data_IF_350982984693
#
_entry.id   IF_350982984693
#
_cell.length_a   1.000
_cell.length_b   1.000
_cell.length_c   1.000
_cell.angle_alpha   90.00
_cell.angle_beta   90.00
_cell.angle_gamma   90.00
#
_symmetry.space_group_name_H-M   'P 1'
#
loop_
_entity.id
_entity.type
_entity.pdbx_description
1 polymer ?
#
# COMPACT_ATOMS: atom_id res chain seq x y z
N UNK A 1 32.96 12.85 6.06
CA UNK A 1 32.61 11.61 6.74
C UNK A 1 32.53 11.55 7.96
N UNK A 2 33.53 11.95 8.46
CA UNK A 2 34.20 11.98 10.35
C UNK A 2 32.55 12.47 11.07
N UNK A 3 32.30 13.37 10.06
CA UNK A 3 30.79 14.42 10.97
C UNK A 3 29.54 12.96 11.29
N UNK A 4 29.71 12.31 10.06
CA UNK A 4 28.66 11.21 9.55
C UNK A 4 28.70 10.16 10.92
N UNK A 5 30.13 9.97 11.02
CA UNK A 5 30.15 8.83 11.83
C UNK A 5 30.41 9.07 13.45
N UNK A 6 30.61 10.68 13.76
CA UNK A 6 30.33 11.09 15.01
C UNK A 6 28.73 10.86 15.12
N UNK A 7 27.56 11.49 14.23
CA UNK A 7 26.60 11.57 14.68
C UNK A 7 25.65 9.47 15.05
N UNK A 8 26.51 8.96 13.81
CA UNK A 8 26.21 7.68 14.04
C UNK A 8 26.39 6.65 15.56
N UNK A 9 27.82 7.30 15.91
CA UNK A 9 28.36 7.05 17.60
C UNK A 9 27.30 7.50 18.56
N UNK A 10 26.47 8.50 18.45
CA UNK A 10 25.47 9.10 18.95
C UNK A 10 24.22 8.21 19.55
N UNK A 11 24.29 7.57 18.21
CA UNK A 11 23.17 6.66 18.35
C UNK A 11 22.97 5.66 19.42
N UNK A 12 22.15 6.48 20.29
CA UNK A 12 22.21 4.95 21.01
C UNK A 12 21.05 3.87 20.64
N UNK A 13 20.40 2.95 22.13
CA UNK A 13 19.90 1.92 21.75
C UNK A 13 18.28 2.02 20.72
N UNK A 14 17.92 1.69 19.80
CA UNK A 14 16.95 2.24 19.32
C UNK A 14 15.47 1.36 19.62
N UNK A 15 15.95 0.07 20.54
CA UNK A 15 15.22 -0.44 21.04
C UNK A 15 13.32 0.27 21.78
N UNK A 16 14.32 0.92 22.61
CA UNK A 16 13.11 2.12 23.21
C UNK A 16 12.50 3.16 22.50
N UNK A 17 12.59 3.03 21.27
CA UNK A 17 12.23 4.37 20.56
C UNK A 17 10.68 4.73 20.12
N UNK A 18 9.89 5.37 21.11
CA UNK A 18 8.52 5.77 20.96
C UNK A 18 8.64 7.08 19.99
N UNK A 19 8.04 6.76 18.82
CA UNK A 19 7.42 7.80 17.68
C UNK A 19 5.84 7.96 17.49
N UNK A 20 5.97 9.68 18.04
CA UNK A 20 4.48 10.46 17.86
C UNK A 20 4.45 10.39 16.55
N UNK A 21 2.76 9.96 15.95
CA UNK A 21 3.02 9.70 14.36
C UNK A 21 1.38 10.03 14.20
N UNK A 22 0.91 9.63 12.88
CA UNK A 22 -0.60 9.48 12.85
C UNK A 22 -1.05 8.22 12.12
N UNK A 23 -2.24 7.57 12.83
CA UNK A 23 -2.92 6.58 12.15
C UNK A 23 -3.76 7.24 11.21
N UNK A 24 -3.72 7.02 9.79
CA UNK A 24 -5.16 7.50 8.42
C UNK A 24 -5.65 6.21 8.45
N UNK A 25 -7.03 5.96 8.61
CA UNK A 25 -7.98 4.97 8.04
C UNK A 25 -8.55 5.68 6.64
N UNK A 26 -7.98 4.82 5.64
CA UNK A 26 -8.34 4.86 4.44
C UNK A 26 -9.64 4.13 3.86
N UNK A 27 -10.18 4.11 3.19
CA UNK A 27 -10.86 3.86 2.04
C UNK A 27 -10.74 2.34 0.93
N UNK A 28 -10.72 1.11 0.86
CA UNK A 28 -10.33 0.70 -0.24
C UNK A 28 -11.76 -0.40 -1.22
N UNK A 29 -11.42 -0.30 -2.17
CA UNK A 29 -11.99 -1.10 -3.09
C UNK A 29 -10.97 -1.97 -4.23
N UNK A 30 -11.25 -3.58 -3.50
CA UNK A 30 -10.80 -3.99 -4.05
C UNK A 30 -11.46 -4.68 -5.72
N UNK A 31 -9.88 -4.35 -6.35
CA UNK A 31 -10.63 -5.18 -7.73
C UNK A 31 -11.23 -3.64 -8.16
N UNK A 32 -10.71 -2.47 -8.08
CA UNK A 32 -12.35 -1.63 -8.70
C UNK A 32 -12.18 -1.21 -10.05
N UNK A 33 -13.25 -0.95 -10.94
CA UNK A 33 -13.28 -0.69 -12.28
C UNK A 33 -12.26 0.16 -12.77
N UNK A 34 -11.30 0.99 -12.41
CA UNK A 34 -10.56 2.03 -13.38
C UNK A 34 -9.37 0.84 -13.27
N UNK A 35 -9.44 0.48 -12.48
CA UNK A 35 -7.89 -0.58 -11.81
C UNK A 35 -8.11 -1.62 -13.17
N UNK A 36 -9.47 -2.57 -13.13
CA UNK A 36 -9.29 -3.83 -14.18
C UNK A 36 -9.50 -2.66 -15.58
N UNK A 37 -9.19 -1.60 -15.77
CA UNK A 37 -9.49 -0.74 -17.02
C UNK A 37 -7.93 -0.72 -17.24
N UNK A 38 -7.25 -0.31 -16.03
CA UNK A 38 -6.09 -0.47 -16.29
C UNK A 38 -5.26 -1.91 -16.75
N UNK A 39 -5.34 -2.71 -16.51
CA UNK A 39 -5.47 -4.11 -16.32
C UNK A 39 -5.93 -4.71 -18.07
N UNK A 40 -6.57 -4.15 -18.38
CA UNK A 40 -7.63 -4.44 -19.85
C UNK A 40 -6.25 -3.83 -20.61
N UNK A 41 -5.92 -2.61 -20.66
CA UNK A 41 -5.24 -1.82 -21.34
C UNK A 41 -4.11 -2.27 -21.34
N UNK A 42 -3.10 -2.87 -20.32
CA UNK A 42 -2.19 -3.44 -20.72
C UNK A 42 -1.68 -4.36 -21.44
N UNK A 43 -2.66 -5.34 -21.35
CA UNK A 43 -2.96 -6.31 -21.55
C UNK A 43 -3.18 -6.43 -23.30
N UNK A 44 -4.02 -5.58 -23.33
CA UNK A 44 -4.51 -5.39 -25.33
C UNK A 44 -3.02 -4.20 -25.76
N UNK A 45 -2.68 -3.72 -24.85
CA UNK A 45 -1.22 -2.88 -25.87
C UNK A 45 0.61 -3.18 -25.28
N UNK A 46 0.09 -4.09 -24.13
CA UNK A 46 1.71 -4.20 -24.11
C UNK A 46 2.26 -5.82 -24.13
N UNK A 47 1.08 -6.19 -23.17
CA UNK A 47 1.71 -8.02 -23.03
C UNK A 47 -0.15 -8.91 -23.08
N UNK A 48 -0.23 -9.05 -23.71
CA UNK A 48 -1.10 -10.01 -23.70
C UNK A 48 -1.40 -11.55 -23.08
N UNK A 49 -0.22 -12.20 -22.81
CA UNK A 49 0.30 -13.25 -22.84
C UNK A 49 0.49 -13.14 -20.97
N UNK A 50 0.54 -12.09 -20.79
CA UNK A 50 0.87 -11.40 -19.51
C UNK A 50 0.16 -12.76 -18.25
N UNK A 51 0.59 -12.99 -17.34
CA UNK A 51 0.17 -14.43 -16.27
C UNK A 51 -0.62 -13.88 -14.86
N UNK A 52 0.03 -12.71 -14.83
CA UNK A 52 -0.37 -11.70 -13.73
C UNK A 52 -2.17 -11.38 -14.18
N UNK A 53 -2.11 -11.27 -15.50
CA UNK A 53 -3.63 -10.38 -15.58
C UNK A 53 -4.76 -11.38 -16.38
N UNK A 54 -4.67 -12.76 -16.08
CA UNK A 54 -5.36 -13.88 -16.70
C UNK A 54 -7.08 -13.68 -16.77
N UNK A 55 -7.39 -13.00 -15.69
CA UNK A 55 -9.11 -12.75 -15.63
C UNK A 55 -8.99 -11.28 -15.15
N UNK A 56 -8.28 -10.20 -15.55
CA UNK A 56 -8.43 -8.99 -15.40
C UNK A 56 -8.09 -8.38 -14.23
N UNK A 57 -7.66 -8.79 -13.39
CA UNK A 57 -7.24 -8.86 -12.22
C UNK A 57 -5.83 -9.51 -11.39
N UNK A 58 -5.37 -8.89 -10.67
CA UNK A 58 -3.80 -9.26 -9.85
C UNK A 58 -4.22 -9.71 -8.64
N UNK A 59 -5.39 -9.63 -8.13
CA UNK A 59 -5.48 -10.34 -6.90
C UNK A 59 -5.82 -12.12 -6.85
N UNK A 60 -5.73 -12.82 -7.46
CA UNK A 60 -6.02 -14.12 -7.62
C UNK A 60 -4.06 -14.50 -8.00
N UNK A 61 -3.19 -13.34 -8.65
CA UNK A 61 -2.14 -13.69 -8.66
C UNK A 61 -1.58 -13.22 -7.39
N UNK A 62 -1.69 -12.84 -7.35
CA UNK A 62 -1.00 -12.28 -5.90
C UNK A 62 -1.41 -13.11 -4.90
N UNK A 63 -2.68 -13.34 -4.38
CA UNK A 63 -2.91 -14.66 -3.57
C UNK A 63 -2.44 -16.15 -3.89
N UNK A 64 -1.98 -17.09 -5.02
CA UNK A 64 -2.06 -17.94 -5.54
C UNK A 64 -0.17 -17.58 -5.50
N UNK A 65 0.16 -16.63 -5.71
CA UNK A 65 2.05 -15.74 -5.17
C UNK A 65 2.35 -16.44 -3.92
N UNK A 66 0.97 -16.22 -3.32
CA UNK A 66 1.17 -16.59 -1.64
C UNK A 66 0.69 -17.52 -0.97
N UNK A 67 0.43 -18.15 -2.02
CA UNK A 67 -0.02 -19.74 -1.42
C UNK A 67 -1.20 -19.85 -0.42
N UNK A 68 -2.44 -18.65 -0.55
CA UNK A 68 -3.48 -18.04 -0.22
C UNK A 68 -4.82 -17.89 -1.37
N UNK A 69 -6.22 -17.56 -0.66
CA UNK A 69 -7.03 -17.62 -1.27
C UNK A 69 -7.22 -15.82 -1.45
N UNK A 70 -7.94 -15.24 -2.52
CA UNK A 70 -8.73 -13.78 -2.83
C UNK A 70 -8.47 -13.34 -1.27
N UNK A 71 -9.88 -14.20 -0.81
CA UNK A 71 -10.38 -13.60 0.62
C UNK A 71 -9.49 -13.71 1.64
N UNK A 72 -8.33 -14.89 2.01
CA UNK A 72 -7.48 -14.47 2.83
C UNK A 72 -6.12 -12.91 1.95
N UNK A 73 -6.26 -12.90 1.37
CA UNK A 73 -5.05 -11.55 1.13
C UNK A 73 -6.02 -10.22 1.45
N UNK A 74 -7.25 -10.20 1.07
CA UNK A 74 -8.09 -8.87 1.75
C UNK A 74 -8.08 -9.05 3.04
N UNK A 75 -8.63 -9.99 3.89
CA UNK A 75 -8.69 -9.97 5.14
C UNK A 75 -7.27 -9.82 5.85
N UNK A 76 -6.09 -10.19 5.27
CA UNK A 76 -4.31 -9.78 5.69
C UNK A 76 -4.19 -8.27 5.28
N UNK A 77 -4.80 -7.92 4.22
CA UNK A 77 -4.11 -6.06 4.19
C UNK A 77 -5.42 -5.97 4.65
N UNK A 78 -6.46 -6.17 4.73
CA UNK A 78 -7.33 -5.11 6.09
C UNK A 78 -6.88 -5.43 7.80
N UNK A 79 -6.16 -6.31 7.74
CA UNK A 79 -5.72 -7.15 9.23
C UNK A 79 -4.73 -5.95 9.45
N UNK A 80 -3.70 -5.74 9.04
CA UNK A 80 -2.50 -5.01 9.04
C UNK A 80 -2.73 -3.76 9.24
N UNK A 81 -1.22 -2.73 9.70
CA UNK A 81 -1.44 -1.81 9.88
C UNK A 81 -0.30 -1.49 8.51
N UNK A 82 -0.03 -0.06 7.87
CA UNK A 82 1.15 -0.10 7.23
C UNK A 82 1.72 1.18 7.67
N UNK A 83 3.11 1.20 7.74
CA UNK A 83 3.81 2.27 8.12
C UNK A 83 4.46 2.73 7.17
N UNK A 84 4.34 4.06 7.04
CA UNK A 84 4.64 4.96 5.84
C UNK A 84 6.33 5.16 6.01
N UNK A 85 7.24 4.12 5.23
CA UNK A 85 8.50 4.12 5.25
C UNK A 85 9.38 5.63 4.64
N UNK A 86 8.62 5.79 3.79
CA UNK A 86 8.99 7.10 2.54
C UNK A 86 7.95 7.59 1.37
N UNK A 87 8.10 8.74 0.96
CA UNK A 87 7.40 8.97 0.35
C UNK A 87 8.76 10.22 -1.34
N UNK A 88 7.98 9.69 -2.18
CA UNK A 88 8.93 9.97 -3.25
C UNK A 88 8.61 9.86 -5.13
N UNK A 89 9.81 9.57 -5.71
CA UNK A 89 9.32 9.12 -7.38
C UNK A 89 8.16 9.70 -7.62
N UNK A 90 6.87 9.73 -7.84
CA UNK A 90 5.63 10.23 -8.50
C UNK A 90 4.91 11.46 -6.83
N UNK A 91 4.53 12.38 -7.52
CA UNK A 91 4.13 13.39 -6.53
C UNK A 91 2.85 12.85 -5.53
N UNK A 92 3.91 12.67 -4.20
CA UNK A 92 3.41 12.19 -3.16
C UNK A 92 3.53 10.74 -2.92
N UNK A 93 3.98 9.80 -3.95
CA UNK A 93 3.44 8.38 -3.58
C UNK A 93 4.40 7.69 -2.88
N UNK A 94 3.89 7.31 -1.70
CA UNK A 94 4.58 6.53 -0.28
C UNK A 94 4.78 4.84 -0.82
N UNK A 95 5.79 4.83 0.06
CA UNK A 95 5.93 3.39 -0.26
C UNK A 95 6.00 3.00 1.50
N UNK A 96 5.00 2.37 1.53
CA UNK A 96 4.93 1.34 3.14
C UNK A 96 4.97 0.06 3.07
N UNK A 97 5.05 -0.21 4.46
CA UNK A 97 5.71 -1.58 4.88
C UNK A 97 4.56 -2.30 5.45
N UNK A 98 4.07 -3.74 5.84
CA UNK A 98 3.05 -4.28 6.83
C UNK A 98 4.11 -4.40 8.37
N UNK A 99 3.22 -3.39 9.10
CA UNK A 99 3.51 -3.79 10.74
C UNK A 99 3.22 -5.42 10.95
N UNK A 100 2.47 -6.42 10.67
CA UNK A 100 2.27 -7.58 11.02
C UNK A 100 2.82 -8.15 10.50
N UNK A 101 4.13 -8.80 10.62
CA UNK A 101 4.69 -9.58 9.63
C UNK A 101 3.86 -10.71 8.72
N UNK A 102 2.94 -11.11 9.61
CA UNK A 102 2.17 -12.59 9.18
C UNK A 102 1.20 -12.13 8.24
N UNK A 103 0.87 -10.43 7.57
CA UNK A 103 0.02 -10.42 6.48
C UNK A 103 1.08 -9.82 5.64
N UNK A 104 2.68 -9.64 5.71
CA UNK A 104 3.47 -9.44 4.73
C UNK A 104 3.33 -10.32 3.18
N UNK A 105 2.72 -10.04 2.64
CA UNK A 105 1.94 -10.20 1.32
C UNK A 105 3.37 -9.83 -0.11
N UNK A 106 3.60 -10.88 -0.70
CA UNK A 106 4.74 -10.60 -1.71
C UNK A 106 4.07 -11.05 -2.90
N UNK A 107 5.29 -10.07 -4.09
CA UNK A 107 4.62 -9.98 -5.32
C UNK A 107 6.32 -10.03 -6.40
N UNK A 108 6.11 -10.37 -7.46
CA UNK A 108 7.39 -9.68 -8.15
C UNK A 108 6.31 -8.63 -8.77
N UNK A 109 7.47 -7.98 -9.62
CA UNK A 109 6.63 -6.52 -10.80
C UNK A 109 6.17 -7.22 -11.74
N UNK A 110 5.57 -6.55 -12.63
CA UNK A 110 5.23 -6.27 -13.92
C UNK A 110 6.53 -6.49 -14.62
N UNK A 111 6.46 -7.25 -16.01
CA UNK A 111 7.52 -6.75 -16.84
C UNK A 111 6.82 -7.40 -18.34
N UNK A 112 7.19 -5.94 -19.37
CA UNK A 112 7.39 -4.88 -19.07
C UNK A 112 6.41 -4.18 -18.11
N UNK A 113 6.92 -2.93 -17.41
CA UNK A 113 5.48 -1.98 -16.62
C UNK A 113 4.71 -1.62 -17.46
N UNK A 114 3.18 -1.32 -17.03
CA UNK A 114 2.21 -0.57 -17.52
C UNK A 114 3.01 1.09 -17.36
N UNK A 115 2.74 1.05 -18.84
CA UNK A 115 2.57 2.83 -18.70
C UNK A 115 1.53 4.01 -18.01
N UNK A 116 0.83 3.66 -17.82
CA UNK A 116 -0.59 3.91 -17.03
C UNK A 116 -0.81 2.99 -15.94
N UNK A 117 -1.43 3.99 -14.94
CA UNK A 117 -1.76 3.42 -13.72
C UNK A 117 -2.94 4.63 -13.13
N UNK A 118 -4.18 4.32 -12.63
CA UNK A 118 -5.30 5.33 -12.17
C UNK A 118 -5.02 6.32 -11.06
N UNK A 119 -5.09 7.24 -10.80
CA UNK A 119 -4.81 8.11 -9.59
C UNK A 119 -5.71 7.25 -8.47
N UNK A 120 -5.20 7.18 -7.35
CA UNK A 120 -6.09 6.52 -5.89
C UNK A 120 -5.22 4.73 -6.43
N UNK A 121 -4.99 4.50 -7.34
CA UNK A 121 -3.88 2.76 -7.48
C UNK A 121 -3.77 2.27 -6.14
N UNK A 122 -4.13 1.48 -5.37
CA UNK A 122 -3.54 0.82 -4.28
C UNK A 122 -2.50 -0.71 -4.75
N UNK A 123 -1.11 -0.47 -4.74
CA UNK A 123 -0.32 -1.65 -5.38
C UNK A 123 0.95 -2.39 -4.63
N UNK A 124 1.27 -3.40 -4.70
CA UNK A 124 2.18 -3.81 -4.06
C UNK A 124 3.44 -4.97 -4.95
N UNK A 125 4.32 -4.63 -4.64
CA UNK A 125 5.67 -5.64 -4.95
C UNK A 125 6.60 -5.84 -3.89
N UNK A 126 6.91 -6.96 -4.06
CA UNK A 126 7.74 -7.59 -2.86
C UNK A 126 6.54 -7.00 -1.58
N UNK A 127 7.55 -6.99 -0.55
CA UNK A 127 6.32 -6.15 0.66
C UNK A 127 6.08 -5.14 0.63
N UNK A 128 6.64 -4.29 -0.20
CA UNK A 128 6.27 -3.24 -0.25
C UNK A 128 4.97 -2.61 -1.25
N UNK A 129 3.85 -1.46 -0.58
CA UNK A 129 2.90 -0.97 -1.36
C UNK A 129 2.70 -0.15 -1.07
N UNK A 130 2.29 0.75 -2.37
CA UNK A 130 1.94 2.25 -2.86
C UNK A 130 0.86 2.54 -3.08
N UNK A 131 0.53 4.12 -2.89
CA UNK A 131 -0.93 4.59 -3.49
C UNK A 131 -0.46 5.77 -4.61
N UNK A 132 -1.32 5.34 -5.69
CA UNK A 132 -0.79 6.30 -7.04
C UNK A 132 -1.21 8.20 -6.71
N UNK A 133 -0.68 9.07 -6.34
CA UNK A 133 -1.12 10.13 -6.38
C UNK A 133 -1.71 10.53 -7.34
N UNK A 134 -1.38 10.59 -8.36
CA UNK A 134 -1.87 11.06 -10.00
C UNK A 134 -1.27 9.80 -10.63
N UNK A 135 -2.13 10.13 -12.01
CA UNK A 135 -1.80 9.01 -12.98
C UNK A 135 -0.92 9.13 -13.88
N UNK A 136 -0.04 7.64 -13.41
CA UNK A 136 1.47 7.63 -14.06
C UNK A 136 1.96 5.90 -14.37
N UNK A 137 2.69 5.90 -14.98
CA UNK A 137 3.47 4.52 -15.10
C UNK A 137 3.67 3.92 -13.51
N UNK A 138 3.26 2.73 -14.24
CA UNK A 138 3.40 1.75 -12.87
C UNK A 138 4.07 0.17 -12.62
N UNK A 139 4.51 -0.99 -12.07
CA UNK A 139 4.66 -2.27 -12.43
C UNK A 139 4.56 -3.08 -10.89
N UNK A 140 4.12 -2.40 -9.91
CA UNK A 140 3.62 -3.12 -9.03
C UNK A 140 1.96 -3.97 -9.13
N UNK A 141 1.63 -4.82 -8.52
CA UNK A 141 0.59 -5.76 -8.76
C UNK A 141 -0.55 -4.97 -7.75
N UNK A 142 -1.47 -4.54 -8.87
CA UNK A 142 -2.65 -4.06 -8.29
C UNK A 142 -3.99 -4.60 -7.70
N UNK A 143 -4.27 -4.25 -6.22
CA UNK A 143 -4.76 -4.61 -5.32
C UNK A 143 -6.22 -3.71 -5.20
N UNK A 144 -6.44 -2.35 -5.71
CA UNK A 144 -7.34 -1.83 -5.26
C UNK A 144 -7.39 -0.44 -5.72
N UNK A 145 -8.16 0.48 -5.60
CA UNK A 145 -8.26 2.06 -5.12
C UNK A 145 -8.82 2.48 -3.58
N UNK A 146 -8.30 3.63 -3.42
CA UNK A 146 -8.52 4.21 -1.94
C UNK A 146 -8.93 5.86 -2.63
N UNK A 147 -9.21 6.27 -2.00
CA UNK A 147 -9.53 8.22 -1.46
C UNK A 147 -8.03 8.89 -1.97
N UNK A 148 -8.19 9.81 -3.08
CA UNK A 148 -6.43 10.67 -3.40
C UNK A 148 -6.15 10.85 -2.36
N UNK A 149 -4.86 10.92 -2.58
CA UNK A 149 -3.67 11.16 -1.21
C UNK A 149 -3.13 12.62 -1.61
N UNK A 150 -3.15 13.33 -2.89
CA UNK A 150 -2.69 13.88 -3.40
C UNK A 150 -3.69 15.36 -4.33
N UNK A 151 -3.08 16.79 -3.85
CA UNK A 151 -4.20 18.21 -4.26
C UNK A 151 -2.75 18.79 -4.52
N UNK A 152 -2.72 19.09 -5.91
CA UNK A 152 -1.68 20.12 -6.43
C UNK A 152 -2.24 21.58 -5.65
N UNK A 153 -3.15 22.20 -6.53
CA UNK A 153 -4.39 23.15 -5.52
C UNK A 153 -4.60 22.72 -4.44
N UNK A 154 -4.30 22.23 -3.51
CA UNK A 154 -4.37 21.94 -2.03
C UNK A 154 -6.15 22.84 -2.10
N UNK A 155 -7.28 21.91 -2.28
CA UNK A 155 -8.35 22.75 -2.34
C UNK A 155 -9.22 22.18 -1.03
N UNK A 156 -8.91 21.07 -0.61
CA UNK A 156 -9.10 20.03 0.42
C UNK A 156 -8.80 20.89 2.38
N UNK A 157 -9.00 21.05 2.89
CA UNK A 157 -8.72 21.58 4.29
C UNK A 157 -7.63 20.75 4.71
N UNK A 158 -7.80 19.56 4.87
CA UNK A 158 -6.60 18.13 5.03
C UNK A 158 -5.18 18.31 4.07
N UNK A 159 -5.28 19.23 2.90
CA UNK A 159 -4.10 19.47 2.27
C UNK A 159 -3.74 20.61 2.70
N UNK A 160 -4.10 21.93 3.00
CA UNK A 160 -3.40 22.93 3.04
C UNK A 160 -1.97 23.19 3.86
N UNK A 161 -1.66 22.34 4.74
CA UNK A 161 -0.41 22.15 5.24
C UNK A 161 0.58 21.74 3.76
N UNK A 162 0.64 20.81 2.78
CA UNK A 162 0.93 19.99 2.09
C UNK A 162 0.16 19.48 0.57
N UNK A 163 0.68 19.08 -0.18
CA UNK A 163 0.02 18.84 -1.22
C UNK A 163 -0.29 16.99 -1.28
N UNK A 164 0.55 16.42 -0.55
CA UNK A 164 0.63 15.20 -0.08
C UNK A 164 0.15 14.95 1.38
N UNK A 165 -1.02 14.29 1.16
CA UNK A 165 -1.88 13.49 3.10
C UNK A 165 -0.88 13.02 3.89
N UNK A 166 -0.36 12.34 3.34
CA UNK A 166 0.97 11.00 4.07
C UNK A 166 2.05 12.47 4.36
N UNK A 167 2.97 11.20 5.41
CA UNK A 167 4.09 11.51 5.64
C UNK A 167 4.84 10.50 6.13
N UNK A 168 6.00 10.49 6.52
CA UNK A 168 6.91 9.50 6.39
C UNK A 168 6.72 9.08 7.95
N UNK A 169 6.68 7.91 8.67
CA UNK A 169 6.25 7.88 9.67
C UNK A 169 4.62 7.26 10.05
N UNK A 170 3.93 7.78 9.24
CA UNK A 170 2.30 7.76 9.02
C UNK A 170 1.70 6.11 9.30
N UNK A 171 1.21 5.72 10.04
CA UNK A 171 0.15 4.63 9.60
C UNK A 171 -1.02 4.55 8.98
N UNK A 172 -0.90 3.98 8.13
CA UNK A 172 -2.14 3.45 7.26
C UNK A 172 -2.92 2.26 7.73
N UNK A 173 -4.15 2.46 7.91
CA UNK A 173 -5.19 1.32 8.40
C UNK A 173 -6.24 1.20 6.98
N UNK A 174 -6.70 -0.01 6.67
CA UNK A 174 -7.57 0.14 5.44
C UNK A 174 -9.47 -0.52 6.02
N UNK A 175 -10.12 0.11 5.25
CA UNK A 175 -11.81 -0.70 5.78
C UNK A 175 -12.02 -0.68 4.03
N UNK A 176 -12.50 -1.96 3.88
CA UNK A 176 -13.38 -2.13 2.57
C UNK A 176 -15.01 -1.12 2.60
N UNK A 177 -14.66 -0.32 1.21
CA UNK A 177 -16.30 0.16 0.99
C UNK A 177 -16.45 -0.46 -0.50
N UNK A 178 -17.70 0.12 -0.78
CA UNK A 178 -18.36 -0.14 -2.14
C UNK A 178 -17.91 0.94 -3.46
N UNK A 179 -17.68 0.24 -4.67
CA UNK A 179 -17.24 0.82 -5.45
C UNK A 179 -17.93 2.87 -5.46
N UNK A 180 -19.37 2.27 -5.18
CA UNK A 180 -20.72 3.87 -5.49
C UNK A 180 -19.91 4.85 -4.04
N UNK A 181 -19.47 4.16 -2.77
CA UNK A 181 -19.13 5.28 -1.53
C UNK A 181 -17.83 5.73 -2.33
N UNK A 182 -16.66 4.80 -2.91
CA UNK A 182 -15.66 5.24 -3.23
C UNK A 182 -15.93 6.77 -4.01
N UNK A 183 -16.75 6.18 -5.13
CA UNK A 183 -16.76 7.76 -6.37
C UNK A 183 -17.49 8.96 -5.48
N UNK A 184 -18.58 8.48 -4.25
CA UNK A 184 -18.73 9.65 -3.58
C UNK A 184 -17.69 10.57 -2.59
N UNK A 185 -16.57 9.62 -2.35
CA UNK A 185 -15.90 10.29 -1.85
C UNK A 185 -14.65 10.92 -2.24
N UNK A 186 -14.88 10.95 -3.56
CA UNK A 186 -14.06 11.40 -4.81
C UNK A 186 -14.33 12.41 -4.97
N UNK A 187 -16.07 12.85 -5.41
CA UNK A 187 -16.03 14.30 -5.71
C UNK A 187 -16.43 14.89 -4.16
N UNK A 188 -16.50 14.46 -2.82
CA UNK A 188 -16.44 15.01 -1.68
C UNK A 188 -15.46 15.94 -1.62
N UNK A 189 -14.22 15.01 -1.85
CA UNK A 189 -12.38 15.25 -1.87
C UNK A 189 -12.24 16.40 -2.86
N UNK A 190 -13.21 16.66 -3.74
CA UNK A 190 -12.85 17.84 -4.63
C UNK A 190 -13.81 18.75 -5.12
N UNK A 191 -14.68 18.71 -4.28
CA UNK A 191 -15.64 19.79 -3.58
C UNK A 191 -14.95 20.80 -2.36
N UNK A 192 -14.84 22.18 -2.57
CA UNK A 192 -14.85 22.77 -1.33
C UNK A 192 -16.14 23.84 -0.55
N UNK A 193 -15.64 22.85 0.31
CA UNK A 193 -17.32 23.17 1.69
C UNK A 193 -17.42 21.90 1.67
N UNK A 194 -17.08 20.62 1.18
CA UNK A 194 -17.82 19.50 1.52
C UNK A 194 -18.39 18.78 2.95
N UNK A 195 -17.26 19.67 3.78
CA UNK A 195 -17.16 19.15 4.82
C UNK A 195 -16.96 17.81 5.22
N UNK A 196 -16.35 16.99 4.67
CA UNK A 196 -15.63 15.80 4.29
C UNK A 196 -14.38 15.59 5.03
N UNK A 197 -13.81 14.52 5.86
CA UNK A 197 -12.58 14.48 6.58
C UNK A 197 -11.92 13.32 6.71
N UNK A 198 -10.62 13.08 6.13
CA UNK A 198 -9.80 12.11 6.82
C UNK A 198 -10.00 12.31 8.10
N UNK A 199 -10.07 10.22 8.20
CA UNK A 199 -10.30 9.88 9.72
C UNK A 199 -8.51 9.80 10.20
N UNK A 200 -8.07 10.78 10.53
CA UNK A 200 -6.48 10.70 11.03
C UNK A 200 -6.76 11.29 12.25
N UNK A 201 -5.50 10.45 13.05
CA UNK A 201 -5.34 10.43 14.48
C UNK A 201 -4.37 10.13 15.24
N UNK A 202 -3.63 10.94 16.22
CA UNK A 202 -2.65 11.08 16.74
C UNK A 202 -2.79 9.81 17.30
N UNK A 203 -1.46 9.57 17.15
CA UNK A 203 -0.64 7.60 17.73
C UNK A 203 0.60 8.05 18.51
N UNK A 204 1.00 6.94 19.42
CA UNK A 204 2.31 6.93 19.90
C UNK A 204 2.94 4.92 19.15
N UNK A 205 3.97 5.27 18.47
CA UNK A 205 4.36 4.17 18.02
C UNK A 205 5.11 3.66 18.37
N UNK A 206 5.75 2.72 19.37
CA UNK A 206 6.83 1.72 19.88
C UNK A 206 7.44 0.84 19.07
N UNK A 207 8.92 1.18 19.10
CA UNK A 207 9.77 -0.24 18.73
C UNK A 207 10.00 -1.10 19.66
N UNK A 208 9.79 -1.17 20.96
CA UNK A 208 9.90 -1.98 21.80
C UNK A 208 8.26 -3.25 21.38
N UNK A 209 7.13 -2.58 21.32
CA UNK A 209 6.13 -3.15 21.57
C UNK A 209 6.13 -3.89 20.11
N UNK A 210 6.75 -3.63 19.00
CA UNK A 210 6.61 -3.85 17.72
C UNK A 210 7.48 -5.36 17.43
N UNK A 211 8.68 -5.01 18.35
CA UNK A 211 9.61 -5.96 18.60
C UNK A 211 8.88 -7.30 18.93
N UNK A 212 8.59 -6.79 20.10
CA UNK A 212 7.30 -8.06 21.26
C UNK A 212 6.82 -8.36 20.45
N UNK A 213 5.66 -7.89 19.74
CA UNK A 213 4.55 -8.85 18.28
C UNK A 213 4.96 -8.98 17.66
N UNK A 214 6.52 -8.55 17.02
CA UNK A 214 7.42 -9.64 16.19
C UNK A 214 7.91 -11.17 16.97
N UNK A 215 8.16 -10.82 17.75
CA UNK A 215 8.96 -12.34 18.17
C UNK A 215 7.68 -13.55 18.48
N UNK A 216 6.68 -12.78 19.40
CA UNK A 216 5.42 -13.46 19.38
C UNK A 216 4.45 -14.12 18.34
N UNK A 217 4.46 -13.36 16.93
CA UNK A 217 4.54 -14.27 16.00
C UNK A 217 5.22 -15.20 15.23
N UNK A 218 6.14 -15.31 14.91
CA UNK A 218 7.31 -15.68 14.63
C UNK A 218 6.74 -17.26 14.38
N UNK A 219 6.07 -18.31 14.80
CA UNK A 219 5.68 -19.37 14.87
C UNK A 219 4.66 -19.43 13.72
N UNK A 220 3.83 -18.73 13.26
CA UNK A 220 2.67 -17.94 12.70
C UNK A 220 3.20 -17.55 11.22
N UNK A 221 4.63 -16.81 11.57
CA UNK A 221 5.18 -16.13 10.41
C UNK A 221 5.84 -17.37 9.52
N UNK A 222 6.03 -18.01 9.83
CA UNK A 222 7.08 -19.63 9.52
C UNK A 222 6.41 -20.61 8.42
N UNK A 223 5.00 -20.45 9.52
CA UNK A 223 3.92 -21.08 8.36
C UNK A 223 3.25 -20.69 7.51
N UNK A 224 3.06 -19.47 7.64
CA UNK A 224 2.70 -18.49 6.43
C UNK A 224 3.63 -18.29 5.38
N UNK A 225 5.46 -18.24 5.55
CA UNK A 225 6.35 -18.48 4.80
C UNK A 225 6.21 -19.84 3.78
N UNK A 226 5.95 -20.72 4.60
CA UNK A 226 5.81 -22.23 4.03
C UNK A 226 4.69 -22.14 2.75
N UNK A 227 3.50 -21.49 2.97
CA UNK A 227 2.32 -21.15 1.99
C UNK A 227 2.80 -20.04 1.09
N UNK A 228 3.89 -19.53 1.26
CA UNK A 228 4.35 -18.72 0.10
C UNK A 228 5.54 -19.27 -0.88
N UNK A 229 6.23 -20.27 -0.05
CA UNK A 229 7.14 -20.52 -0.90
C UNK A 229 6.59 -21.65 -1.90
N UNK A 230 5.61 -22.23 -1.20
CA UNK A 230 4.80 -23.20 -2.14
C UNK A 230 3.95 -22.13 -3.15
N UNK A 231 3.61 -21.28 -2.62
CA UNK A 231 3.04 -20.05 -3.97
C UNK A 231 4.03 -19.47 -5.06
N UNK A 232 4.97 -19.12 -4.55
CA UNK A 232 5.94 -19.31 -5.86
C UNK A 232 6.73 -19.97 -6.52
N UNK A 233 6.62 -21.55 -6.31
CA UNK A 233 6.55 -22.41 -7.21
C UNK A 233 5.43 -22.59 -8.06
N UNK A 234 4.18 -22.84 -7.38
CA UNK A 234 3.16 -22.93 -8.45
C UNK A 234 2.96 -22.12 -9.23
N UNK A 235 3.21 -20.68 -9.26
CA UNK A 235 2.85 -19.01 -9.93
C UNK A 235 3.84 -18.82 -10.78
N UNK A 236 3.12 -18.63 -12.32
CA UNK A 236 4.03 -18.34 -13.07
C UNK A 236 4.98 -16.89 -12.52
N UNK A 237 6.08 -16.34 -13.33
CA UNK A 237 6.89 -15.13 -13.05
C UNK A 237 6.39 -14.48 -14.24
N UNK A 238 5.95 -13.13 -13.98
CA UNK A 238 5.32 -12.04 -15.23
C UNK A 238 6.15 -12.43 -16.23
#
# INVERSE_FOLDING_TARGET
>A
MDEIIAIENEIQSLENIELETRLIRLPIVFDESEVRKCIEKYVKTIRPDAPNCKNGSNLEYVASYNGITVEELKEKFLKTEWFVATIGFYPGLPFYLPLDPTCALTAPKYNPPRTWTPEGTVDLADYVSTIFGVPSAGGYQLIGRTAPIFQAVQKHLQFKESPVLLKPGDVIKYYEISEEELHEIYKLVHEIGSGWEYDIKPIKFSLKSWLKMYKEKEKELEEFRKKQEYGRKVTPIP
#
